data_IF_409691012702
#
_entry.id   IF_409691012702
#
_cell.length_a   1.000
_cell.length_b   1.000
_cell.length_c   1.000
_cell.angle_alpha   90.00
_cell.angle_beta   90.00
_cell.angle_gamma   90.00
#
_symmetry.space_group_name_H-M   'P 1'
#
loop_
_entity.id
_entity.type
_entity.pdbx_description
1 polymer ?
#
# COMPACT_ATOMS: atom_id res chain seq x y z
N UNK A 1 26.86 -2.43 -49.72
CA UNK A 1 25.88 -3.24 -48.93
C UNK A 1 26.35 -3.71 -47.56
N UNK A 2 27.65 -4.49 -47.23
CA UNK A 2 28.04 -5.10 -46.41
C UNK A 2 28.28 -3.57 -44.95
N UNK A 3 29.07 -2.67 -45.32
CA UNK A 3 29.19 -1.74 -44.28
C UNK A 3 28.25 -1.27 -43.80
N UNK A 4 26.81 -1.21 -44.54
CA UNK A 4 25.68 -0.18 -44.29
C UNK A 4 25.01 -1.35 -43.59
N UNK A 5 25.24 -2.75 -43.72
CA UNK A 5 24.08 -4.02 -43.34
C UNK A 5 24.79 -4.05 -41.75
N UNK A 6 26.60 -3.82 -41.59
CA UNK A 6 27.10 -3.43 -39.80
C UNK A 6 26.86 -2.52 -39.15
N UNK A 7 26.65 -1.10 -39.73
CA UNK A 7 25.52 0.05 -39.31
C UNK A 7 24.14 0.00 -38.71
N UNK A 8 23.47 -0.69 -39.26
CA UNK A 8 22.35 -1.33 -39.12
C UNK A 8 22.65 -2.27 -37.55
N UNK A 9 23.14 -3.32 -37.98
CA UNK A 9 23.08 -4.59 -37.11
C UNK A 9 23.68 -3.37 -35.65
N UNK A 10 24.42 -3.19 -36.03
CA UNK A 10 25.28 -2.24 -34.50
C UNK A 10 23.79 -1.16 -33.82
N UNK A 11 23.36 -0.34 -34.91
CA UNK A 11 21.99 0.36 -34.43
C UNK A 11 20.81 -0.35 -33.43
N UNK A 12 20.92 -1.43 -34.09
CA UNK A 12 19.33 -2.71 -33.63
C UNK A 12 20.38 -3.10 -32.39
N UNK A 13 21.67 -3.42 -32.12
CA UNK A 13 22.04 -3.64 -30.62
C UNK A 13 22.02 -3.05 -29.42
N UNK A 14 22.53 -1.44 -30.31
CA UNK A 14 22.64 -0.51 -29.21
C UNK A 14 20.80 -0.38 -28.84
N UNK A 15 19.81 -0.19 -29.57
CA UNK A 15 18.52 -0.44 -29.00
C UNK A 15 17.97 -1.32 -27.87
N UNK A 16 18.44 -2.32 -28.14
CA UNK A 16 18.29 -4.00 -27.52
C UNK A 16 19.22 -3.56 -26.02
N UNK A 17 20.08 -2.65 -26.31
CA UNK A 17 20.43 -2.64 -24.97
C UNK A 17 19.62 -1.91 -23.72
N UNK A 18 19.43 -0.70 -25.06
CA UNK A 18 18.67 0.46 -24.16
C UNK A 18 16.93 -0.18 -23.38
N UNK A 19 16.61 -0.77 -24.08
CA UNK A 19 15.55 -1.01 -23.89
C UNK A 19 15.61 -2.13 -23.16
N UNK A 20 16.29 -3.23 -22.66
CA UNK A 20 16.67 -4.08 -21.70
C UNK A 20 17.13 -3.21 -20.41
N UNK A 21 17.86 -2.30 -20.39
CA UNK A 21 17.96 -1.29 -19.58
C UNK A 21 16.66 -0.52 -18.99
N UNK A 22 16.42 0.17 -19.59
CA UNK A 22 15.06 0.88 -19.50
C UNK A 22 13.77 0.54 -19.02
N UNK A 23 13.39 -1.13 -19.59
CA UNK A 23 12.91 -2.19 -18.73
C UNK A 23 13.10 -2.33 -17.73
N UNK A 24 14.53 -2.46 -17.34
CA UNK A 24 14.68 -3.10 -15.67
C UNK A 24 13.90 -1.98 -14.98
N UNK A 25 14.68 -0.60 -15.33
CA UNK A 25 14.45 0.58 -14.44
C UNK A 25 13.03 0.72 -14.27
N UNK A 26 12.25 0.93 -15.44
CA UNK A 26 10.80 1.18 -15.32
C UNK A 26 9.88 0.05 -14.27
N UNK A 27 10.45 -1.12 -14.03
CA UNK A 27 9.63 -1.98 -13.68
C UNK A 27 10.16 -1.91 -12.28
N UNK A 28 11.31 -1.16 -11.68
CA UNK A 28 11.03 -0.89 -10.31
C UNK A 28 11.19 0.43 -10.22
N UNK A 29 10.52 1.44 -10.43
CA UNK A 29 10.25 2.63 -9.84
C UNK A 29 8.46 2.56 -9.84
N UNK A 30 7.84 3.99 -8.88
CA UNK A 30 6.69 4.43 -9.40
C UNK A 30 6.61 5.34 -9.68
N UNK A 31 5.83 5.82 -10.79
CA UNK A 31 6.08 6.96 -11.36
C UNK A 31 5.17 8.24 -10.53
N UNK A 32 5.45 9.33 -11.07
CA UNK A 32 5.49 10.59 -10.30
C UNK A 32 4.36 10.65 -10.20
N UNK A 33 2.90 10.17 -10.66
CA UNK A 33 1.60 10.46 -10.32
C UNK A 33 1.24 8.77 -9.94
N UNK A 34 2.00 7.74 -9.44
CA UNK A 34 1.08 7.07 -8.81
C UNK A 34 1.19 7.10 -7.28
N UNK A 35 0.69 5.66 -6.59
CA UNK A 35 1.00 5.83 -5.16
C UNK A 35 0.90 4.81 -4.98
N UNK A 36 1.94 4.09 -3.45
CA UNK A 36 1.78 2.77 -3.00
C UNK A 36 1.70 3.39 -1.56
N UNK A 37 1.34 2.19 -0.58
CA UNK A 37 0.90 2.63 0.93
C UNK A 37 1.23 1.29 1.39
N UNK A 38 2.24 2.16 2.64
CA UNK A 38 2.44 0.72 3.88
C UNK A 38 1.67 1.07 5.23
N UNK A 39 1.23 0.59 5.91
CA UNK A 39 0.08 0.76 7.21
C UNK A 39 0.65 0.08 8.11
N UNK A 40 1.15 0.81 9.25
CA UNK A 40 1.97 0.48 10.08
C UNK A 40 1.19 0.89 11.55
N UNK A 41 1.28 0.29 12.46
CA UNK A 41 1.42 0.58 14.23
C UNK A 41 2.23 0.14 15.09
N UNK A 42 2.20 1.07 15.85
CA UNK A 42 3.61 0.79 16.55
C UNK A 42 2.64 -0.25 18.16
N UNK A 43 3.11 -1.39 17.95
CA UNK A 43 2.73 -2.60 18.44
C UNK A 43 2.84 -2.03 20.61
N UNK A 44 3.54 -1.75 20.74
CA UNK A 44 4.62 -1.71 22.08
C UNK A 44 3.55 -0.71 22.49
N UNK A 45 3.26 0.68 22.29
CA UNK A 45 2.83 2.09 22.46
C UNK A 45 0.82 1.72 22.15
N UNK A 46 -0.06 1.23 21.23
CA UNK A 46 -0.79 1.32 20.69
C UNK A 46 -1.61 0.04 21.64
N UNK A 47 -2.77 0.63 22.24
CA UNK A 47 -3.93 -0.30 22.67
C UNK A 47 -4.94 -0.31 22.01
N UNK A 48 -5.32 -1.29 21.02
CA UNK A 48 -5.91 -1.36 20.10
C UNK A 48 -7.72 -1.01 20.92
N UNK A 49 -7.76 -1.70 21.55
CA UNK A 49 -9.42 -1.79 22.13
C UNK A 49 -9.66 0.02 22.39
N UNK A 50 -8.80 0.81 23.59
CA UNK A 50 -8.73 1.80 24.08
C UNK A 50 -8.50 2.58 22.77
N UNK A 51 -7.91 2.48 21.62
CA UNK A 51 -8.29 3.33 20.69
C UNK A 51 -9.19 3.60 19.50
N UNK A 52 -10.15 2.47 19.59
CA UNK A 52 -11.47 1.89 19.21
C UNK A 52 -12.70 2.07 20.04
N UNK A 53 -12.55 2.73 20.98
CA UNK A 53 -13.44 3.39 22.19
C UNK A 53 -14.27 1.83 22.68
N UNK A 54 -13.59 0.79 22.79
CA UNK A 54 -14.29 0.01 22.78
C UNK A 54 -14.09 -0.91 24.06
N UNK A 55 -14.74 -1.61 24.40
CA UNK A 55 -14.39 -2.71 26.38
C UNK A 55 -13.31 -3.16 25.96
N UNK A 56 -11.93 -3.13 27.02
CA UNK A 56 -11.16 -4.09 26.98
C UNK A 56 -11.84 -5.47 27.09
N UNK A 57 -10.48 -5.92 26.31
CA UNK A 57 -10.64 -7.88 25.97
C UNK A 57 -11.46 -7.70 24.53
N UNK A 58 -11.81 -6.57 24.05
CA UNK A 58 -12.86 -7.06 22.51
C UNK A 58 -12.02 -7.25 21.73
N UNK A 59 -10.48 -6.62 21.62
CA UNK A 59 -9.66 -6.72 20.55
C UNK A 59 -9.24 -8.61 20.63
N UNK A 60 -9.20 -9.41 19.63
CA UNK A 60 -8.16 -10.75 20.17
C UNK A 60 -7.77 -10.92 19.07
N UNK A 61 -6.12 -10.34 19.21
CA UNK A 61 -4.78 -11.08 18.58
C UNK A 61 -4.80 -12.28 17.63
N UNK A 62 -5.37 -13.29 18.13
CA UNK A 62 -5.68 -14.68 17.78
C UNK A 62 -6.82 -14.63 16.64
N UNK A 63 -7.47 -13.99 16.34
CA UNK A 63 -9.21 -14.05 16.29
C UNK A 63 -9.48 -12.85 14.92
N UNK A 64 -8.60 -11.60 15.62
CA UNK A 64 -9.04 -10.37 14.73
C UNK A 64 -7.75 -9.79 14.14
N UNK A 65 -7.51 -9.06 13.33
CA UNK A 65 -6.50 -8.32 12.02
C UNK A 65 -7.01 -7.02 12.07
N UNK A 66 -6.12 -5.92 12.14
CA UNK A 66 -6.25 -4.68 11.48
C UNK A 66 -6.52 -4.54 10.45
N UNK A 67 -7.01 -3.81 9.08
CA UNK A 67 -6.91 -3.07 8.20
C UNK A 67 -7.04 -1.95 7.85
N UNK A 68 -6.60 -1.49 7.21
CA UNK A 68 -6.62 -0.18 6.64
C UNK A 68 -7.16 0.25 4.89
N UNK A 69 -8.76 0.39 5.16
CA UNK A 69 -9.02 0.99 3.93
C UNK A 69 -8.49 2.20 3.08
N UNK A 70 -7.66 2.37 2.04
CA UNK A 70 -6.98 3.44 1.69
C UNK A 70 -8.03 4.30 0.52
N UNK A 71 -7.56 5.42 0.93
CA UNK A 71 -8.52 6.58 -0.03
C UNK A 71 -7.94 6.48 -1.32
N UNK A 72 -8.72 5.56 -2.00
CA UNK A 72 -8.89 4.81 -3.23
C UNK A 72 -10.10 4.16 -3.81
N UNK A 73 -10.18 4.69 -5.10
CA UNK A 73 -11.58 3.72 -5.82
C UNK A 73 -10.95 2.97 -6.95
N UNK A 74 -10.86 1.91 -6.56
CA UNK A 74 -10.63 0.66 -7.59
C UNK A 74 -11.89 -0.05 -8.45
N UNK A 75 -11.63 -0.23 -9.76
CA UNK A 75 -11.99 -1.65 -10.02
C UNK A 75 -12.28 -2.57 -10.33
N UNK A 76 -12.44 -4.03 -10.56
CA UNK A 76 -12.42 -5.10 -10.30
C UNK A 76 -11.48 -6.04 -9.06
N UNK A 77 -10.53 -6.81 -9.51
CA UNK A 77 -10.23 -7.21 -8.08
C UNK A 77 -8.82 -6.76 -7.43
N UNK A 78 -8.26 -5.25 -7.75
CA UNK A 78 -7.60 -5.01 -6.94
C UNK A 78 -8.11 -4.39 -5.51
N UNK A 79 -7.36 -4.42 -4.98
CA UNK A 79 -7.81 -4.39 -3.14
C UNK A 79 -7.67 -2.95 -3.14
N UNK A 80 -8.47 -2.40 -2.53
CA UNK A 80 -8.96 -1.16 -1.62
C UNK A 80 -8.59 -1.26 -0.44
N UNK A 81 -8.14 -2.26 0.18
CA UNK A 81 -7.91 -2.56 1.73
C UNK A 81 -6.17 -2.76 1.87
N UNK A 82 -5.06 -2.78 3.06
CA UNK A 82 -3.87 -3.09 3.10
C UNK A 82 -3.89 -3.73 4.66
N UNK A 83 -3.35 -4.94 4.76
CA UNK A 83 -3.02 -5.03 6.09
C UNK A 83 -2.55 -4.21 6.86
N UNK A 84 -2.89 -3.78 8.41
CA UNK A 84 -2.06 -2.78 9.04
C UNK A 84 -1.12 -3.80 9.68
N UNK A 85 0.41 -3.55 9.33
CA UNK A 85 1.60 -4.45 10.24
C UNK A 85 1.87 -3.62 11.60
N UNK A 86 2.49 -4.93 12.45
CA UNK A 86 2.50 -4.30 13.82
C UNK A 86 4.06 -4.03 14.24
N UNK A 87 4.89 -4.64 13.45
CA UNK A 87 6.50 -4.70 13.28
C UNK A 87 7.11 -2.83 12.66
N UNK A 88 7.27 -1.99 13.69
CA UNK A 88 8.10 -0.81 13.04
C UNK A 88 9.86 -1.38 12.92
N UNK A 89 10.76 -2.31 13.72
CA UNK A 89 11.56 -2.50 13.45
C UNK A 89 12.21 -3.04 12.19
N UNK A 90 11.46 -3.12 11.01
CA UNK A 90 11.84 -3.88 9.62
C UNK A 90 11.33 -2.58 8.47
N UNK A 91 10.87 -1.61 9.15
CA UNK A 91 10.64 -0.36 8.08
C UNK A 91 12.41 0.09 7.39
N UNK A 92 12.56 -0.11 6.49
CA UNK A 92 13.50 0.42 5.83
C UNK A 92 13.10 1.85 4.82
N UNK A 93 13.47 2.86 5.42
CA UNK A 93 12.87 4.11 4.66
C UNK A 93 13.55 4.35 3.66
N UNK A 94 14.96 3.73 2.68
CA UNK A 94 15.55 3.50 1.64
C UNK A 94 15.04 2.60 1.07
N UNK A 95 14.20 1.60 1.31
CA UNK A 95 13.97 0.41 0.74
C UNK A 95 13.52 1.32 -0.82
N UNK A 96 14.45 0.30 -1.70
CA UNK A 96 13.58 0.67 -3.36
C UNK A 96 12.44 -0.05 -3.55
N UNK A 97 11.90 0.53 -4.19
CA UNK A 97 10.02 0.11 -4.53
C UNK A 97 11.27 -1.05 -5.48
N UNK A 98 10.30 -2.18 -5.40
CA UNK A 98 9.96 -3.73 -6.19
C UNK A 98 8.89 -4.37 -6.36
N UNK A 99 8.61 -4.32 -7.73
CA UNK A 99 7.26 -4.63 -8.30
C UNK A 99 6.96 -6.06 -7.77
N UNK A 100 5.82 -5.98 -7.26
CA UNK A 100 5.03 -7.52 -6.53
C UNK A 100 5.14 -7.21 -4.98
N UNK A 101 6.00 -6.61 -4.56
CA UNK A 101 6.09 -6.10 -3.02
C UNK A 101 5.33 -5.56 -2.46
N UNK A 102 4.38 -4.69 -3.54
CA UNK A 102 3.39 -3.22 -3.06
C UNK A 102 2.37 -3.26 -4.04
N UNK A 103 1.07 -2.85 -3.57
CA UNK A 103 0.11 -2.32 -4.75
C UNK A 103 0.23 -0.79 -5.27
N UNK A 104 0.32 -0.85 -6.54
CA UNK A 104 0.33 0.67 -6.98
C UNK A 104 -0.65 0.96 -7.45
N UNK A 105 -1.10 2.24 -6.63
CA UNK A 105 -2.66 2.81 -7.80
C UNK A 105 -2.26 3.73 -8.66
N UNK A 106 -2.38 3.88 -9.73
CA UNK A 106 -2.85 4.70 -10.61
C UNK A 106 -3.78 6.31 -10.29
N UNK A 107 -3.49 7.35 -11.03
CA UNK A 107 -4.02 8.31 -10.64
C UNK A 107 -5.25 8.96 -10.53
N UNK A 108 -6.23 8.21 -11.29
CA UNK A 108 -7.52 8.14 -11.48
C UNK A 108 -8.11 7.23 -10.06
N UNK A 109 -7.24 6.48 -9.95
CA UNK A 109 -7.80 5.59 -8.68
C UNK A 109 -7.71 6.26 -7.11
N UNK A 110 -6.80 7.38 -7.19
CA UNK A 110 -6.18 7.72 -6.31
C UNK A 110 -7.78 8.85 -5.23
N UNK A 111 -7.99 8.67 -4.51
CA UNK A 111 -9.11 9.63 -4.00
C UNK A 111 -9.29 10.36 -3.28
N UNK A 112 -8.78 11.42 -3.05
CA UNK A 112 -9.15 12.25 -1.37
C UNK A 112 -7.88 11.98 -0.45
N UNK A 113 -8.44 12.18 0.58
CA UNK A 113 -7.10 11.95 1.76
C UNK A 113 -7.62 11.07 2.77
N UNK A 114 -8.81 10.54 2.94
CA UNK A 114 -9.41 9.50 4.39
C UNK A 114 -9.38 8.07 3.72
N UNK A 115 -8.66 7.84 5.10
CA UNK A 115 -8.40 6.50 5.30
C UNK A 115 -9.54 5.97 6.17
N UNK A 116 -9.70 4.43 6.12
CA UNK A 116 -10.46 3.85 7.43
C UNK A 116 -9.74 2.44 8.08
N UNK A 117 -9.69 2.84 9.45
CA UNK A 117 -9.26 1.52 10.14
C UNK A 117 -10.09 0.32 10.37
N UNK A 118 -9.76 -0.51 10.20
CA UNK A 118 -11.05 -1.79 10.35
C UNK A 118 -10.62 -2.56 11.65
N UNK A 119 -11.34 -3.16 12.26
CA UNK A 119 -10.70 -4.55 13.02
C UNK A 119 -12.15 -5.44 12.14
N UNK A 120 -11.43 -6.56 11.80
CA UNK A 120 -12.26 -6.93 10.66
C UNK A 120 -11.71 -8.83 11.36
N UNK A 121 -12.48 -9.77 11.53
CA UNK A 121 -11.85 -11.17 12.04
C UNK A 121 -10.75 -11.79 11.00
N UNK A 122 -9.68 -12.23 11.46
CA UNK A 122 -8.72 -13.07 10.82
C UNK A 122 -9.40 -13.87 9.27
N UNK A 123 -10.29 -14.49 9.80
CA UNK A 123 -10.85 -15.21 8.52
C UNK A 123 -11.81 -14.27 7.55
N UNK A 124 -11.50 -13.74 7.54
CA UNK A 124 -12.53 -12.45 6.77
C UNK A 124 -11.94 -12.57 5.42
N UNK A 125 -12.59 -12.56 4.42
CA UNK A 125 -12.49 -12.16 2.79
C UNK A 125 -11.87 -11.19 2.58
N UNK A 126 -10.90 -10.34 2.16
CA UNK A 126 -10.92 -9.02 2.18
C UNK A 126 -11.93 -8.64 1.13
N UNK A 127 -11.52 -9.05 0.60
CA UNK A 127 -12.41 -8.59 -1.57
C UNK A 127 -13.75 -8.27 -0.96
N UNK A 128 -14.32 -9.51 0.14
CA UNK A 128 -15.69 -9.23 -0.03
C UNK A 128 -16.30 -8.20 0.81
N UNK A 129 -15.12 -7.60 2.05
CA UNK A 129 -15.01 -6.23 2.34
C UNK A 129 -16.05 -4.73 1.89
N UNK A 130 -15.62 -4.69 0.74
CA UNK A 130 -16.31 -3.67 -0.04
C UNK A 130 -17.68 -4.03 -0.31
N UNK A 131 -18.59 -5.26 -0.45
CA UNK A 131 -19.83 -5.43 -0.45
C UNK A 131 -20.48 -5.32 0.78
N UNK A 132 -21.94 -5.06 0.75
CA UNK A 132 -22.22 -4.97 1.89
C UNK A 132 -22.51 -5.80 3.21
N UNK A 133 -22.42 -7.15 2.72
CA UNK A 133 -22.17 -8.62 3.11
C UNK A 133 -20.87 -8.42 4.31
N UNK A 134 -19.59 -7.91 3.49
CA UNK A 134 -18.38 -7.77 4.21
C UNK A 134 -18.45 -7.10 5.35
N UNK A 135 -19.19 -5.69 5.16
CA UNK A 135 -19.83 -4.89 6.61
C UNK A 135 -19.73 -5.64 7.47
N UNK A 136 -20.67 -6.37 7.63
CA UNK A 136 -21.23 -7.37 9.10
C UNK A 136 -20.03 -7.91 9.46
N UNK A 137 -18.87 -8.40 8.85
CA UNK A 137 -17.14 -9.04 9.09
C UNK A 137 -16.74 -7.73 10.46
N UNK A 138 -16.69 -6.41 10.02
CA UNK A 138 -16.29 -5.27 10.58
C UNK A 138 -16.93 -5.45 11.88
N UNK A 139 -15.81 -5.19 12.80
CA UNK A 139 -16.41 -5.07 14.32
C UNK A 139 -15.77 -3.66 15.02
N UNK A 140 -15.33 -2.84 14.56
CA UNK A 140 -15.20 -1.68 14.81
C UNK A 140 -14.76 -0.51 13.41
N UNK A 141 -14.95 0.68 13.60
CA UNK A 141 -14.10 1.02 12.55
C UNK A 141 -13.59 2.34 13.19
N UNK A 142 -12.64 3.50 13.01
CA UNK A 142 -11.92 4.70 12.93
C UNK A 142 -11.24 5.35 11.46
N UNK A 143 -12.26 6.41 11.31
CA UNK A 143 -11.60 7.10 10.16
C UNK A 143 -10.57 8.12 10.50
N UNK A 144 -9.36 8.11 9.60
CA UNK A 144 -8.21 8.53 9.63
C UNK A 144 -8.40 9.58 8.54
N UNK A 145 -7.43 10.77 8.33
CA UNK A 145 -7.18 11.67 7.67
C UNK A 145 -5.61 11.82 7.72
N UNK A 146 -4.90 11.71 6.29
CA UNK A 146 -4.15 11.87 5.42
C UNK A 146 -3.23 12.36 4.49
N UNK A 147 -2.68 13.54 4.11
CA UNK A 147 -2.10 13.39 2.77
C UNK A 147 -1.19 12.96 2.10
N UNK A 148 -1.53 12.23 2.00
CA UNK A 148 -0.37 11.18 1.04
C UNK A 148 0.61 11.47 -0.33
N UNK A 149 1.21 11.70 -0.42
CA UNK A 149 2.06 12.25 -1.75
C UNK A 149 2.46 10.98 -2.89
N UNK A 150 2.38 11.33 -3.99
CA UNK A 150 2.46 10.40 -5.19
C UNK A 150 4.25 10.19 -5.41
N UNK A 151 4.51 9.37 -6.35
CA UNK A 151 5.47 9.30 -6.83
C UNK A 151 6.51 8.26 -5.72
N UNK A 152 6.13 7.74 -4.94
CA UNK A 152 6.76 7.15 -3.55
C UNK A 152 5.55 5.86 -2.96
N UNK A 153 6.50 5.06 -2.24
CA UNK A 153 5.92 4.18 -0.86
C UNK A 153 5.24 5.08 0.49
N UNK A 154 4.17 5.08 0.60
CA UNK A 154 4.03 6.39 1.74
C UNK A 154 3.71 5.15 2.97
N UNK A 155 4.72 5.28 3.55
CA UNK A 155 4.90 4.50 4.97
C UNK A 155 4.09 5.24 5.95
N UNK A 156 2.74 4.68 6.30
CA UNK A 156 2.30 5.71 7.28
C UNK A 156 2.07 4.74 8.63
N UNK A 157 2.08 5.58 10.19
CA UNK A 157 2.04 4.51 11.44
C UNK A 157 1.11 5.54 11.90
N UNK A 158 0.11 4.13 12.49
CA UNK A 158 -1.64 4.95 12.70
C UNK A 158 -0.75 4.81 14.28
N UNK A 159 -0.94 6.62 14.86
CA UNK A 159 -0.88 6.88 16.29
C UNK A 159 -1.79 7.52 16.91
N UNK A 160 -1.87 7.39 18.34
CA UNK A 160 -3.45 7.99 18.85
C UNK A 160 -4.23 9.28 18.25
N UNK A 161 -3.34 10.20 17.53
CA UNK A 161 -3.81 11.63 17.15
C UNK A 161 -3.75 11.33 15.70
N UNK A 162 -3.35 10.03 14.80
CA UNK A 162 -3.62 9.61 13.88
C UNK A 162 -2.96 9.31 12.68
N UNK A 163 -2.99 9.45 11.52
CA UNK A 163 -2.06 8.98 10.52
C UNK A 163 -0.61 9.44 10.67
N UNK A 164 0.40 9.70 10.25
CA UNK A 164 1.86 9.76 10.25
C UNK A 164 2.58 9.13 9.60
N UNK A 165 3.28 10.22 8.45
CA UNK A 165 4.22 9.43 7.85
C UNK A 165 5.87 9.20 9.07
N UNK A 166 6.31 7.88 8.52
CA UNK A 166 7.58 7.14 9.27
C UNK A 166 8.80 7.59 8.68
N UNK A 167 8.51 7.71 7.35
CA UNK A 167 10.03 8.02 6.27
C UNK A 167 9.48 9.08 5.97
N UNK A 168 10.44 10.44 6.66
CA UNK A 168 10.11 11.72 6.05
C UNK A 168 11.67 11.98 5.02
#
# INVERSE_FOLDING_TARGET
MKKVLGIIIGIVVILWIAMRIFGGYNSNNILSNEACFEIFIDSDSFNVDKYFDLPEGTFDKDKDILICKLPVEVQGFKASHVIVRTDLKDIDCNAKFKKGDYIQYEPYELKGSDFELLIVKKNANLVVLNTPIGQTLILAKKNLSYDYSKGKVNRLVVCVSGLSEYCK
#
